data_IF_289165103390
#
_entry.id   IF_289165103390
#
_cell.length_a   1.000
_cell.length_b   1.000
_cell.length_c   1.000
_cell.angle_alpha   90.00
_cell.angle_beta   90.00
_cell.angle_gamma   90.00
#
_symmetry.space_group_name_H-M   'P 1'
#
loop_
_entity.id
_entity.type
_entity.pdbx_description
1 polymer ?
#
# COMPACT_ATOMS: atom_id res chain seq x y z
N UNK A 1 -8.16 -9.69 -18.31
CA UNK A 1 -7.51 -8.74 -17.37
C UNK A 1 -6.69 -7.90 -18.13
N UNK A 2 -6.71 -6.80 -18.32
CA UNK A 2 -5.27 -5.79 -18.91
C UNK A 2 -4.44 -5.44 -17.80
N UNK A 3 -3.88 -4.96 -17.99
CA UNK A 3 -2.38 -4.55 -17.33
C UNK A 3 -2.60 -3.43 -15.88
N UNK A 4 -3.48 -2.47 -15.94
CA UNK A 4 -3.90 -1.33 -15.63
C UNK A 4 -4.82 -2.19 -14.29
N UNK A 5 -5.77 -2.90 -14.44
CA UNK A 5 -6.55 -3.85 -13.72
C UNK A 5 -5.86 -4.96 -13.10
N UNK A 6 -4.43 -5.50 -13.73
CA UNK A 6 -4.01 -6.44 -12.60
C UNK A 6 -2.83 -5.37 -11.49
N UNK A 7 -2.29 -4.31 -11.94
CA UNK A 7 -1.78 -3.44 -10.90
C UNK A 7 -2.73 -2.97 -9.82
N UNK A 8 -3.84 -2.29 -10.70
CA UNK A 8 -4.81 -1.78 -9.21
C UNK A 8 -5.49 -2.64 -8.29
N UNK A 9 -5.18 -4.28 -8.58
CA UNK A 9 -5.76 -5.23 -8.14
C UNK A 9 -4.17 -5.33 -6.59
N UNK A 10 -2.86 -5.72 -6.76
CA UNK A 10 -1.77 -5.51 -6.34
C UNK A 10 -1.62 -4.39 -5.19
N UNK A 11 -1.70 -3.00 -6.06
CA UNK A 11 -2.22 -1.90 -5.35
C UNK A 11 -3.46 -1.93 -4.03
N UNK A 12 -4.29 -2.01 -4.11
CA UNK A 12 -5.38 -2.97 -3.32
C UNK A 12 -5.29 -4.15 -2.30
N UNK A 13 -4.20 -4.81 -2.59
CA UNK A 13 -3.39 -5.67 -1.52
C UNK A 13 -2.90 -5.08 -0.57
N UNK A 14 -1.70 -4.14 -1.07
CA UNK A 14 -0.75 -3.56 -0.36
C UNK A 14 -1.09 -2.65 0.79
N UNK A 15 -2.26 -1.52 0.09
CA UNK A 15 -3.22 -0.82 1.02
C UNK A 15 -3.66 -1.69 1.86
N UNK A 16 -4.29 -3.08 1.57
CA UNK A 16 -5.36 -3.24 2.93
C UNK A 16 -4.08 -3.97 3.82
N UNK A 17 -2.76 -4.31 3.47
CA UNK A 17 -2.09 -5.05 3.84
C UNK A 17 -1.90 -3.76 5.24
N UNK A 18 -1.49 -2.62 4.86
CA UNK A 18 -1.07 -1.35 5.59
C UNK A 18 -1.86 -1.71 6.71
N UNK A 19 -3.41 -1.07 5.98
CA UNK A 19 -4.60 -1.00 7.37
C UNK A 19 -4.57 -1.66 8.19
N UNK A 20 -4.31 -3.26 7.49
CA UNK A 20 -4.21 -4.13 9.08
C UNK A 20 -3.14 -4.54 9.50
N UNK A 21 -1.99 -3.98 9.53
CA UNK A 21 -0.91 -3.71 10.66
C UNK A 21 -1.09 -2.66 11.20
N UNK A 22 -1.61 -1.43 10.76
CA UNK A 22 -2.10 -0.39 11.49
C UNK A 22 -3.65 -0.86 12.57
N UNK A 23 -4.25 -1.74 12.40
CA UNK A 23 -5.24 -2.19 13.44
C UNK A 23 -4.86 -3.11 13.83
N UNK A 24 -4.08 -3.23 14.12
CA UNK A 24 -3.51 -4.51 15.26
C UNK A 24 -2.30 -3.84 16.34
N UNK A 25 -2.62 -2.52 16.16
CA UNK A 25 -1.38 -1.88 17.40
C UNK A 25 -2.48 -0.90 17.65
N UNK A 26 -1.73 -0.56 19.16
CA UNK A 26 -2.38 0.72 19.62
C UNK A 26 -1.73 2.02 18.96
N UNK A 27 -3.14 2.90 19.30
CA UNK A 27 -2.86 4.01 18.98
C UNK A 27 -1.85 5.20 18.71
N UNK A 28 -0.98 4.96 19.88
CA UNK A 28 0.23 5.99 20.36
C UNK A 28 1.29 5.06 19.91
N UNK A 29 1.08 3.93 19.79
CA UNK A 29 2.32 3.14 18.77
C UNK A 29 2.63 3.44 17.25
N UNK A 30 1.56 3.98 16.76
CA UNK A 30 1.51 4.48 15.42
C UNK A 30 2.97 5.57 14.89
N UNK A 31 2.80 6.59 16.15
CA UNK A 31 3.81 7.72 16.10
C UNK A 31 4.83 7.27 16.56
N UNK A 32 5.66 6.35 17.19
CA UNK A 32 6.92 5.81 17.60
C UNK A 32 7.87 5.52 16.57
N UNK A 33 9.12 6.15 16.90
CA UNK A 33 9.90 5.93 15.75
C UNK A 33 11.37 5.53 17.20
N UNK A 34 11.86 4.14 16.71
CA UNK A 34 12.72 3.62 17.82
C UNK A 34 14.39 4.68 17.71
N UNK A 35 14.44 5.67 16.54
CA UNK A 35 15.82 6.27 16.97
C UNK A 35 15.50 7.12 15.69
N UNK A 36 16.63 8.32 16.01
CA UNK A 36 16.10 9.79 14.79
C UNK A 36 16.38 8.85 13.24
N UNK A 37 16.97 7.62 12.55
CA UNK A 37 17.12 7.18 11.55
C UNK A 37 16.24 6.81 11.20
N UNK A 38 14.98 6.20 11.73
CA UNK A 38 14.18 5.17 11.62
C UNK A 38 12.28 6.02 11.52
N UNK A 39 11.74 5.93 10.91
CA UNK A 39 10.44 6.31 10.51
C UNK A 39 9.20 5.65 11.39
N UNK A 40 8.14 6.53 12.05
CA UNK A 40 7.13 5.90 12.43
C UNK A 40 6.47 5.45 11.32
N UNK A 41 5.23 4.64 11.87
CA UNK A 41 4.17 4.62 11.02
C UNK A 41 3.65 5.71 10.41
N UNK A 42 3.63 6.70 11.38
CA UNK A 42 2.63 7.83 10.93
C UNK A 42 3.49 8.64 9.63
N UNK A 43 4.62 8.59 9.66
CA UNK A 43 5.80 9.44 9.26
C UNK A 43 5.52 8.60 7.82
N UNK A 44 5.96 7.63 7.65
CA UNK A 44 5.68 6.70 6.45
C UNK A 44 4.06 6.69 6.10
N UNK A 45 2.95 6.67 6.28
CA UNK A 45 1.70 7.09 5.36
C UNK A 45 1.77 8.84 5.13
N UNK A 46 2.61 9.74 5.80
CA UNK A 46 2.63 10.92 5.31
C UNK A 46 3.39 11.20 4.49
N UNK A 47 4.41 10.01 4.28
CA UNK A 47 5.40 9.81 2.54
C UNK A 47 4.85 9.63 1.61
N UNK A 48 4.00 8.10 1.69
CA UNK A 48 2.62 7.94 0.70
C UNK A 48 2.15 8.92 0.46
N UNK A 49 1.51 9.43 1.04
CA UNK A 49 -0.07 10.15 1.29
C UNK A 49 0.89 11.28 -0.19
N UNK A 50 1.98 12.06 0.49
CA UNK A 50 2.86 13.36 -0.31
C UNK A 50 3.03 12.85 -1.72
N UNK A 51 4.17 11.26 -1.90
CA UNK A 51 4.08 11.15 -3.01
C UNK A 51 3.02 10.65 -3.80
N UNK A 52 1.62 9.72 -3.60
CA UNK A 52 0.58 9.49 -4.41
C UNK A 52 0.06 11.21 -5.28
N UNK A 53 -0.14 12.04 -4.29
CA UNK A 53 -1.18 12.74 -4.57
C UNK A 53 0.30 13.90 -5.42
N UNK A 54 1.47 14.00 -5.32
CA UNK A 54 2.19 14.29 -6.82
C UNK A 54 2.53 13.30 -7.79
N UNK A 55 2.35 12.65 -7.51
CA UNK A 55 2.54 11.62 -9.04
C UNK A 55 1.34 11.57 -9.86
N UNK A 56 0.59 11.29 -9.02
CA UNK A 56 -0.63 11.09 -9.93
C UNK A 56 -2.17 12.08 -9.84
N UNK A 57 -1.61 13.35 -9.37
CA UNK A 57 -2.19 14.51 -9.57
C UNK A 57 -2.18 14.46 -11.68
N UNK A 58 -2.93 14.93 -11.99
CA UNK A 58 -2.89 15.44 -13.25
C UNK A 58 -1.28 14.84 -13.97
N UNK A 59 -1.70 13.34 -13.89
CA UNK A 59 -0.58 12.30 -14.68
C UNK A 59 0.08 12.79 -15.90
N UNK A 60 -1.00 12.40 -16.81
CA UNK A 60 -0.88 12.94 -18.09
C UNK A 60 -0.39 14.52 -18.47
N UNK A 61 -0.61 15.40 -17.74
CA UNK A 61 -0.83 16.85 -17.99
C UNK A 61 0.52 17.72 -17.45
N UNK A 62 0.61 17.37 -16.46
CA UNK A 62 1.91 18.03 -15.53
C UNK A 62 3.11 16.99 -14.49
N UNK A 63 3.91 17.70 -14.53
CA UNK A 63 5.24 16.80 -14.13
C UNK A 63 4.77 16.21 -12.79
N UNK A 64 4.82 14.95 -12.73
CA UNK A 64 4.66 14.16 -11.35
C UNK A 64 5.74 14.51 -10.39
N UNK A 65 6.67 15.32 -10.07
CA UNK A 65 7.05 16.30 -8.78
C UNK A 65 6.57 17.79 -9.08
N UNK A 66 5.31 18.01 -8.04
CA UNK A 66 4.67 18.81 -8.20
C UNK A 66 5.03 20.23 -7.27
N UNK A 67 5.37 21.21 -7.45
CA UNK A 67 5.94 22.88 -6.72
C UNK A 67 5.47 22.52 -5.88
N UNK A 68 4.34 21.76 -5.16
CA UNK A 68 3.71 22.42 -4.27
C UNK A 68 3.88 21.25 -2.95
N UNK A 69 5.01 19.84 -3.60
CA UNK A 69 5.17 19.10 -2.72
C UNK A 69 6.58 19.14 -1.86
N UNK A 70 6.97 19.16 -0.69
CA UNK A 70 7.52 19.77 0.30
C UNK A 70 7.76 17.94 0.76
N UNK A 71 9.20 17.40 0.25
CA UNK A 71 9.68 16.25 0.68
C UNK A 71 9.99 15.96 1.76
N UNK A 72 10.57 17.15 2.38
CA UNK A 72 11.65 17.10 3.47
C UNK A 72 10.62 16.90 4.81
N UNK A 73 9.43 17.84 4.33
CA UNK A 73 8.61 18.02 5.55
C UNK A 73 7.64 16.54 5.53
N UNK A 74 7.57 15.59 4.60
CA UNK A 74 7.13 14.47 4.64
C UNK A 74 7.87 13.24 5.60
N UNK A 75 8.70 13.70 6.22
CA UNK A 75 9.69 13.22 7.06
C UNK A 75 9.34 13.75 8.97
N UNK A 76 8.58 14.50 8.73
CA UNK A 76 8.57 15.59 10.36
C UNK A 76 7.37 14.87 11.15
N UNK A 77 7.20 15.03 11.97
CA UNK A 77 6.15 15.22 13.34
C UNK A 77 4.83 15.56 12.86
N UNK A 78 4.02 15.93 11.91
CA UNK A 78 2.81 16.59 11.30
C UNK A 78 1.43 15.97 11.56
N UNK A 79 1.37 14.54 11.72
CA UNK A 79 0.23 13.78 11.99
C UNK A 79 0.18 13.67 13.54
N UNK A 80 -0.97 14.34 14.30
CA UNK A 80 -1.20 13.86 15.41
C UNK A 80 -2.32 13.23 16.17
N UNK A 81 -2.89 12.61 15.11
CA UNK A 81 -4.15 11.87 15.30
C UNK A 81 -4.52 10.57 14.63
N UNK A 82 -4.23 9.47 14.99
CA UNK A 82 -5.02 8.70 14.07
C UNK A 82 -6.35 8.60 12.85
N UNK A 83 -7.02 9.67 13.28
CA UNK A 83 -7.93 10.03 12.26
C UNK A 83 -7.49 10.98 11.15
N UNK A 84 -6.74 11.86 11.52
CA UNK A 84 -5.91 12.40 10.26
C UNK A 84 -4.78 11.63 9.58
N UNK A 85 -3.86 10.35 10.22
CA UNK A 85 -3.62 9.22 10.08
C UNK A 85 -4.34 8.77 8.77
N UNK A 86 -5.21 8.25 9.04
CA UNK A 86 -6.09 7.28 8.08
C UNK A 86 -7.17 7.90 7.08
N UNK A 87 -7.48 9.76 7.59
CA UNK A 87 -7.46 10.72 6.12
C UNK A 87 -6.58 10.30 5.14
N UNK A 88 -5.05 11.04 5.27
CA UNK A 88 -4.03 11.36 4.77
C UNK A 88 -3.87 9.60 3.62
N UNK A 89 -4.02 8.76 4.76
CA UNK A 89 -4.03 7.50 3.84
C UNK A 89 -4.95 7.25 2.43
N UNK A 90 -6.03 7.55 2.89
CA UNK A 90 -7.39 7.72 2.03
C UNK A 90 -7.24 8.15 1.08
N UNK A 91 -6.95 9.11 1.26
CA UNK A 91 -6.95 10.53 0.35
C UNK A 91 -5.55 9.78 -0.63
N UNK A 92 -4.67 9.62 -0.32
CA UNK A 92 -3.63 9.20 -1.20
C UNK A 92 -3.65 8.28 -2.19
N UNK A 93 -4.28 7.03 -1.41
CA UNK A 93 -5.09 5.94 -2.27
C UNK A 93 -5.94 6.18 -3.30
N UNK A 94 -7.02 6.94 -2.98
CA UNK A 94 -8.07 7.46 -3.93
C UNK A 94 -7.25 8.51 -5.02
N UNK A 95 -6.81 9.63 -4.68
CA UNK A 95 -5.73 9.96 -5.33
C UNK A 95 -5.08 8.99 -6.82
N UNK A 96 -4.33 8.13 -6.07
CA UNK A 96 -4.05 6.87 -7.40
C UNK A 96 -4.93 6.17 -7.96
N UNK A 97 -5.94 5.77 -7.16
CA UNK A 97 -7.12 4.74 -8.21
C UNK A 97 -7.60 5.72 -8.74
N UNK A 98 -8.04 6.73 -9.15
CA UNK A 98 -8.64 7.64 -9.73
C UNK A 98 -7.88 7.88 -10.79
N UNK A 99 -6.27 8.21 -10.86
CA UNK A 99 -5.60 7.98 -11.64
C UNK A 99 -5.45 7.12 -12.80
N UNK A 100 -5.44 5.72 -12.02
CA UNK A 100 -5.73 4.82 -12.99
C UNK A 100 -6.85 4.59 -13.41
N UNK A 101 -7.98 4.96 -12.50
CA UNK A 101 -9.29 4.65 -13.53
C UNK A 101 -9.84 4.81 -14.50
N UNK A 102 -8.61 6.34 -14.56
CA UNK A 102 -8.79 7.23 -15.69
C UNK A 102 -8.14 6.98 -17.07
N UNK A 103 -6.93 5.97 -16.59
CA UNK A 103 -6.58 5.75 -18.28
C UNK A 103 -6.89 4.36 -19.05
N UNK A 104 -6.25 4.93 -19.98
CA UNK A 104 -6.81 4.40 -21.29
C UNK A 104 -5.42 2.73 -21.60
N UNK A 105 -5.61 1.67 -22.36
CA UNK A 105 -4.17 0.70 -22.65
C UNK A 105 -3.71 1.54 -23.43
N UNK A 106 -3.97 2.43 -24.46
CA UNK A 106 -3.08 3.69 -25.29
C UNK A 106 -2.08 4.44 -24.03
N UNK A 107 -2.75 4.91 -23.53
CA UNK A 107 -2.18 5.87 -22.23
C UNK A 107 -0.69 4.89 -22.07
N UNK A 108 -0.47 3.97 -21.69
CA UNK A 108 0.59 3.14 -21.10
C UNK A 108 2.15 3.39 -21.58
N UNK A 109 2.03 3.67 -22.77
CA UNK A 109 3.46 4.21 -23.81
C UNK A 109 3.60 5.33 -23.98
N UNK A 110 2.62 6.25 -23.15
CA UNK A 110 2.52 8.03 -23.27
C UNK A 110 3.86 8.13 -22.28
N UNK A 111 4.71 9.15 -22.74
CA UNK A 111 5.62 9.82 -21.92
C UNK A 111 5.41 10.67 -20.49
N UNK A 112 5.25 10.59 -19.64
CA UNK A 112 5.20 11.21 -18.58
C UNK A 112 6.50 11.94 -17.99
N UNK A 113 6.36 12.96 -17.01
CA UNK A 113 8.04 13.38 -16.60
C UNK A 113 7.75 13.14 -15.18
N UNK A 114 8.94 12.73 -14.28
CA UNK A 114 9.07 12.87 -12.79
C UNK A 114 10.41 13.68 -12.79
N UNK A 115 10.20 14.93 -12.38
CA UNK A 115 11.77 15.87 -12.24
C UNK A 115 12.57 15.85 -13.41
N UNK A 116 10.97 16.25 -14.27
CA UNK A 116 11.94 16.41 -16.11
C UNK A 116 12.40 15.20 -16.53
N UNK A 117 12.37 14.04 -15.74
CA UNK A 117 13.07 12.69 -16.15
C UNK A 117 11.79 11.95 -17.42
N UNK A 118 11.72 11.88 -18.35
CA UNK A 118 10.77 11.08 -19.25
C UNK A 118 10.95 9.31 -18.68
N UNK A 119 9.34 9.23 -18.62
CA UNK A 119 8.88 7.55 -18.54
C UNK A 119 7.90 7.83 -18.94
N UNK A 120 7.45 5.94 -19.63
CA UNK A 120 6.10 5.80 -19.90
C UNK A 120 5.17 5.92 -18.59
N UNK A 121 3.57 6.36 -18.64
CA UNK A 121 3.19 5.92 -18.47
C UNK A 121 2.61 4.01 -16.84
N UNK A 122 3.64 3.21 -17.84
CA UNK A 122 3.58 1.82 -17.36
C UNK A 122 5.09 2.10 -16.60
N UNK A 123 5.83 2.48 -17.23
CA UNK A 123 7.32 2.29 -16.05
C UNK A 123 6.85 3.10 -14.45
N UNK A 124 6.23 4.52 -14.93
CA UNK A 124 5.88 5.05 -13.38
C UNK A 124 4.80 3.85 -12.60
N UNK A 125 4.02 3.39 -13.20
CA UNK A 125 3.16 2.53 -12.52
C UNK A 125 4.05 1.70 -11.73
N UNK A 126 4.79 0.73 -12.82
CA UNK A 126 5.81 0.17 -12.08
C UNK A 126 6.84 0.14 -10.87
N UNK A 127 7.11 1.24 -10.91
CA UNK A 127 7.79 2.12 -9.75
C UNK A 127 7.37 2.30 -8.96
N UNK A 128 5.99 2.80 -8.90
CA UNK A 128 5.36 2.77 -7.51
C UNK A 128 5.08 1.56 -7.09
N UNK A 129 4.84 0.70 -7.98
CA UNK A 129 4.33 -0.69 -7.72
C UNK A 129 5.76 -1.69 -6.87
N UNK A 130 7.03 -1.06 -6.81
CA UNK A 130 8.22 -1.28 -6.16
C UNK A 130 8.20 -1.01 -4.92
N UNK A 131 7.52 0.45 -5.09
CA UNK A 131 7.98 1.96 -4.21
C UNK A 131 7.13 1.34 -2.68
N UNK A 132 5.50 1.31 -2.87
CA UNK A 132 4.46 1.09 -1.97
C UNK A 132 4.96 0.17 -1.26
N UNK A 133 4.91 -1.17 -1.75
CA UNK A 133 5.19 -2.01 -1.09
C UNK A 133 5.94 -2.23 -0.47
N UNK A 134 7.29 -1.64 -0.65
CA UNK A 134 8.41 -1.59 0.38
C UNK A 134 8.40 -0.63 1.70
N UNK A 135 7.36 0.39 1.36
CA UNK A 135 6.99 0.79 2.35
C UNK A 135 6.25 0.22 3.56
N UNK A 136 4.69 -0.18 3.07
CA UNK A 136 4.03 -0.81 3.66
C UNK A 136 5.01 -2.26 4.36
N UNK A 137 5.75 -2.80 3.73
CA UNK A 137 6.71 -4.19 3.94
C UNK A 137 7.56 -3.32 5.39
N UNK A 138 8.02 -1.85 5.76
CA UNK A 138 8.37 -1.25 6.47
C UNK A 138 7.23 -0.91 8.16
N UNK A 139 5.46 -0.90 7.27
CA UNK A 139 4.81 -0.75 8.24
C UNK A 139 4.45 -1.91 9.07
N UNK A 140 4.65 -3.02 8.41
CA UNK A 140 3.81 -4.26 8.80
C UNK A 140 5.54 -4.62 9.55
N UNK A 141 6.30 -4.40 9.58
CA UNK A 141 7.93 -4.55 10.33
C UNK A 141 7.72 -3.83 11.97
N UNK A 142 7.43 -2.83 11.91
CA UNK A 142 7.35 -1.79 12.73
C UNK A 142 6.35 -2.30 13.77
N UNK A 143 5.06 -2.47 13.01
CA UNK A 143 3.62 -2.65 13.71
C UNK A 143 3.95 -4.17 14.19
N UNK A 144 4.86 -5.51 13.89
CA UNK A 144 4.83 -6.51 14.35
C UNK A 144 6.18 -6.22 15.97
N UNK A 145 6.66 -5.44 15.75
CA UNK A 145 8.01 -5.13 16.59
C UNK A 145 6.65 -4.28 17.99
N UNK A 146 6.02 -3.58 17.48
CA UNK A 146 5.34 -2.42 18.49
C UNK A 146 4.03 -3.14 19.29
N UNK A 147 3.60 -4.06 18.36
CA UNK A 147 2.53 -4.93 19.02
C UNK A 147 2.56 -5.80 20.33
N UNK A 148 1.97 -5.02 21.30
CA UNK A 148 2.34 -5.89 22.46
C UNK A 148 2.25 -7.13 22.82
N UNK A 149 0.55 -7.84 22.01
CA UNK A 149 -0.01 -8.96 21.74
C UNK A 149 0.29 -10.15 20.94
N UNK A 150 -0.39 -11.30 20.43
CA UNK A 150 0.12 -12.03 19.37
C UNK A 150 0.00 -11.30 18.26
N UNK A 151 0.87 -11.56 16.91
CA UNK A 151 1.04 -10.83 16.16
C UNK A 151 -0.48 -11.87 14.74
N UNK A 152 -1.72 -11.37 14.11
CA UNK A 152 -2.43 -11.85 13.48
C UNK A 152 -1.41 -11.98 12.14
N UNK A 153 -1.27 -13.16 12.05
CA UNK A 153 -0.40 -13.01 10.47
C UNK A 153 -1.46 -12.74 9.22
N UNK A 154 -0.86 -11.92 7.93
CA UNK A 154 -1.64 -11.16 7.45
C UNK A 154 -1.17 -12.34 6.15
N UNK A 155 -0.48 -13.21 6.41
CA UNK A 155 -0.40 -14.26 4.99
C UNK A 155 -0.10 -15.32 5.51
N UNK A 156 0.27 -16.82 5.26
CA UNK A 156 0.17 -17.58 5.71
C UNK A 156 1.12 -17.79 6.76
N UNK A 157 0.34 -17.94 7.80
CA UNK A 157 0.78 -18.44 9.50
C UNK A 157 2.04 -19.02 9.46
N UNK A 158 3.09 -19.00 10.50
CA UNK A 158 4.16 -19.71 10.41
C UNK A 158 3.99 -21.07 10.95
N UNK A 159 4.49 -22.07 10.75
CA UNK A 159 3.78 -24.04 10.63
C UNK A 159 2.69 -23.67 10.00
N UNK A 160 2.08 -22.79 9.37
CA UNK A 160 0.97 -23.44 9.03
C UNK A 160 0.67 -23.81 6.91
N UNK A 161 2.28 -23.24 6.42
CA UNK A 161 2.26 -23.62 4.76
C UNK A 161 1.82 -24.98 4.50
N UNK A 162 1.96 -26.76 5.40
CA UNK A 162 1.61 -27.66 4.44
C UNK A 162 -0.02 -27.32 4.20
N UNK A 163 -0.82 -27.02 5.73
CA UNK A 163 -1.76 -26.81 5.61
C UNK A 163 -2.63 -26.09 4.65
N UNK A 164 -2.31 -25.29 4.48
CA UNK A 164 -2.20 -24.18 3.06
C UNK A 164 -1.92 -24.76 1.73
N UNK A 165 -1.23 -25.14 1.66
CA UNK A 165 -1.22 -25.98 0.41
C UNK A 165 -1.95 -27.45 0.09
N UNK A 166 -2.22 -28.22 1.35
CA UNK A 166 -3.15 -29.04 1.12
C UNK A 166 -4.52 -28.57 0.67
N UNK A 167 -4.59 -27.38 1.38
CA UNK A 167 -6.32 -26.94 0.55
C UNK A 167 -6.45 -26.33 -0.42
N UNK A 168 -4.82 -26.17 -0.99
CA UNK A 168 -4.76 -25.20 -2.66
C UNK A 168 -4.99 -25.99 -3.47
N UNK A 169 -3.81 -27.09 -3.11
CA UNK A 169 -4.18 -28.18 -4.69
C UNK A 169 -5.03 -28.99 -4.18
N UNK A 170 -6.27 -29.47 -3.64
CA UNK A 170 -7.07 -30.14 -3.15
C UNK A 170 -8.02 -28.91 -4.44
N UNK A 171 -7.54 -27.92 -4.51
CA UNK A 171 -8.77 -27.13 -5.92
C UNK A 171 -8.20 -27.22 -7.10
N UNK A 172 -9.29 -27.45 -8.21
CA UNK A 172 -8.92 -27.56 -9.99
C UNK A 172 -7.78 -26.86 -9.97
N UNK A 173 -7.30 -26.80 -11.10
CA UNK A 173 -5.85 -25.34 -11.51
C UNK A 173 -7.18 -24.70 -12.48
N UNK A 174 -7.12 -23.75 -12.09
CA UNK A 174 -7.71 -23.09 -13.03
C UNK A 174 -6.81 -20.91 -12.91
N UNK A 175 -7.68 -20.51 -14.02
CA UNK A 175 -6.67 -18.93 -14.01
C UNK A 175 -7.62 -18.50 -12.64
N UNK A 176 -7.12 -17.84 -11.72
CA UNK A 176 -7.41 -17.16 -10.10
C UNK A 176 -6.76 -16.01 -10.30
N UNK A 177 -7.43 -14.66 -10.02
CA UNK A 177 -6.56 -13.75 -9.58
C UNK A 177 -5.91 -13.94 -7.77
N UNK A 178 -4.91 -13.39 -7.71
CA UNK A 178 -4.34 -13.65 -6.14
C UNK A 178 -4.96 -13.20 -5.05
N UNK A 179 -5.55 -11.94 -5.42
CA UNK A 179 -6.38 -11.44 -4.51
C UNK A 179 -7.89 -12.10 -4.39
N UNK A 180 -8.81 -12.49 -5.19
CA UNK A 180 -9.61 -13.37 -4.78
C UNK A 180 -9.31 -14.63 -4.12
N UNK A 181 -8.33 -15.58 -4.28
CA UNK A 181 -8.08 -16.53 -3.19
C UNK A 181 -7.28 -15.84 -2.03
N UNK A 182 -6.72 -14.89 -1.83
CA UNK A 182 -6.61 -14.19 -0.32
C UNK A 182 -7.07 -13.45 0.11
N UNK A 183 -8.30 -12.65 -0.19
CA UNK A 183 -9.29 -11.54 0.05
C UNK A 183 -10.53 -12.30 1.33
N UNK A 184 -11.16 -13.43 0.62
CA UNK A 184 -11.76 -14.25 1.16
C UNK A 184 -11.70 -14.53 2.42
N UNK A 185 -9.68 -14.95 2.95
CA UNK A 185 -8.89 -15.31 3.72
C UNK A 185 -8.65 -14.11 5.08
N UNK A 186 -9.11 -12.84 4.13
CA UNK A 186 -9.16 -11.84 5.10
C UNK A 186 -10.46 -11.42 5.91
N UNK A 187 -11.44 -11.73 5.74
CA UNK A 187 -12.83 -11.54 6.58
C UNK A 187 -12.59 -12.69 7.33
N UNK A 188 -13.20 -13.53 6.96
CA UNK A 188 -13.26 -15.11 8.07
C UNK A 188 -12.61 -15.24 9.20
N UNK A 189 -12.07 -14.47 9.64
CA UNK A 189 -12.04 -14.68 10.98
C UNK A 189 -12.65 -14.25 12.05
N UNK A 190 -13.47 -13.65 11.61
CA UNK A 190 -15.21 -13.14 12.58
C UNK A 190 -16.22 -14.12 13.07
N UNK A 191 -15.70 -15.32 11.75
CA UNK A 191 -17.08 -16.44 12.40
C UNK A 191 -16.32 -17.88 13.32
N UNK A 192 -15.37 -17.82 14.26
CA UNK A 192 -15.31 -19.03 14.81
C UNK A 192 -15.11 -18.61 16.22
N UNK A 193 -15.30 -18.00 17.14
CA UNK A 193 -15.63 -18.09 18.12
C UNK A 193 -17.25 -17.44 18.13
N UNK A 194 -17.55 -19.20 18.27
CA UNK A 194 -18.59 -20.13 19.33
C UNK A 194 -17.74 -20.86 20.90
#
# INVERSE_FOLDING_TARGET
>A
MDFVGSVQKLFLYYKKLGEKAMDQVEEPHLFVQANEDCNSIAIIVQHLYGNMVSRWTDVLSTDGEKPWRNRDQEFEKIIESKEELLQLWNNGWECLFGALDSLKPEDLDTVIYIRNEGQTVQEAILRQLAHYPYHIGQMVHIAKELKSSSWNSLSIARHASKQYNDEKFSQEKGARNFMEGNMDRVNNKKSKRL
#
